data_IF_589395038112
#
_entry.id   IF_589395038112
#
_cell.length_a   1.000
_cell.length_b   1.000
_cell.length_c   1.000
_cell.angle_alpha   90.00
_cell.angle_beta   90.00
_cell.angle_gamma   90.00
#
_symmetry.space_group_name_H-M   'P 1'
#
loop_
_entity.id
_entity.type
_entity.pdbx_description
1 polymer ?
#
# COMPACT_ATOMS: atom_id res chain seq x y z
N UNK A 1 -44.60 -23.46 -37.95
CA UNK A 1 -44.94 -23.00 -36.03
C UNK A 1 -44.90 -21.29 -35.92
N UNK A 2 -46.40 -21.19 -35.92
CA UNK A 2 -47.13 -20.12 -36.68
C UNK A 2 -47.51 -19.28 -35.08
N UNK A 3 -46.98 -17.75 -35.22
CA UNK A 3 -47.61 -17.04 -33.92
C UNK A 3 -49.10 -16.86 -34.14
N UNK A 4 -49.67 -16.36 -33.06
CA UNK A 4 -51.23 -15.79 -33.26
C UNK A 4 -51.15 -15.42 -31.48
N UNK A 5 -51.46 -13.49 -31.11
CA UNK A 5 -52.38 -13.12 -30.76
C UNK A 5 -53.06 -12.42 -31.19
N UNK A 6 -54.16 -11.38 -30.95
CA UNK A 6 -54.86 -12.10 -29.19
C UNK A 6 -56.36 -11.24 -29.44
N UNK A 7 -57.09 -11.22 -28.78
CA UNK A 7 -58.52 -10.33 -28.91
C UNK A 7 -59.72 -10.42 -27.47
N UNK A 8 -60.07 -9.57 -27.05
CA UNK A 8 -61.41 -9.54 -26.47
C UNK A 8 -61.50 -9.73 -25.79
N UNK A 9 -61.80 -9.26 -24.09
CA UNK A 9 -63.13 -9.05 -23.04
C UNK A 9 -63.07 -7.56 -23.13
N UNK A 10 -64.47 -6.91 -23.05
CA UNK A 10 -65.21 -5.96 -23.09
C UNK A 10 -66.42 -6.15 -22.24
N UNK A 11 -66.86 -5.56 -21.47
CA UNK A 11 -68.34 -5.14 -20.77
C UNK A 11 -68.59 -5.26 -19.30
N UNK A 12 -69.50 -3.94 -19.26
CA UNK A 12 -70.65 -3.65 -18.17
C UNK A 12 -70.03 -3.04 -16.40
N UNK A 13 -69.76 -1.73 -16.56
CA UNK A 13 -71.17 -0.47 -16.72
C UNK A 13 -72.08 -0.59 -15.09
N UNK A 14 -72.08 0.30 -14.61
CA UNK A 14 -73.43 0.85 -13.73
C UNK A 14 -72.38 1.49 -12.49
N UNK A 15 -72.60 2.69 -13.11
CA UNK A 15 -73.65 3.91 -12.56
C UNK A 15 -74.33 4.11 -11.43
N UNK A 16 -73.80 5.09 -10.55
CA UNK A 16 -74.67 5.66 -9.55
C UNK A 16 -73.69 7.26 -9.41
N UNK A 17 -74.96 8.42 -9.96
CA UNK A 17 -74.50 9.50 -10.32
C UNK A 17 -75.31 10.52 -8.54
N UNK A 18 -74.19 11.13 -8.06
CA UNK A 18 -74.61 12.03 -6.96
C UNK A 18 -74.08 13.71 -6.27
N UNK A 19 -74.34 14.50 -7.57
CA UNK A 19 -74.03 15.70 -7.68
C UNK A 19 -74.54 16.51 -6.74
N UNK A 20 -73.42 16.86 -5.82
CA UNK A 20 -73.96 18.37 -5.00
C UNK A 20 -72.22 18.95 -4.89
N UNK A 21 -73.22 20.43 -5.99
CA UNK A 21 -71.74 21.57 -5.86
C UNK A 21 -71.58 22.65 -4.77
N UNK A 22 -69.96 23.11 -4.97
CA UNK A 22 -69.76 24.73 -4.98
C UNK A 22 -68.53 24.95 -4.11
N UNK A 23 -68.11 25.34 -4.71
CA UNK A 23 -67.05 27.08 -4.04
C UNK A 23 -65.26 26.22 -3.16
N UNK A 24 -64.62 27.01 -4.08
CA UNK A 24 -63.17 26.89 -4.23
C UNK A 24 -62.67 27.01 -3.05
N UNK A 25 -61.21 26.80 -2.82
CA UNK A 25 -60.55 27.44 -2.41
C UNK A 25 -59.12 26.90 -2.54
N UNK A 26 -58.38 27.46 -3.26
CA UNK A 26 -57.11 27.06 -3.61
C UNK A 26 -56.28 26.84 -2.58
N UNK A 27 -55.22 25.48 -2.11
CA UNK A 27 -53.88 25.70 -1.48
C UNK A 27 -53.54 24.81 -1.99
N UNK A 28 -52.09 25.15 -3.48
CA UNK A 28 -50.89 24.46 -3.39
C UNK A 28 -50.37 24.04 -2.49
N UNK A 29 -50.26 22.93 -1.84
CA UNK A 29 -48.91 22.25 -1.29
C UNK A 29 -47.98 22.25 -1.90
N UNK A 30 -47.27 22.88 -2.47
CA UNK A 30 -46.36 22.57 -2.73
C UNK A 30 -45.49 21.88 -1.46
N UNK A 31 -45.69 20.46 -1.79
CA UNK A 31 -44.34 19.82 -1.08
C UNK A 31 -43.13 19.58 -1.47
N UNK A 32 -42.19 20.67 -0.86
CA UNK A 32 -41.12 20.45 -1.61
C UNK A 32 -40.32 19.86 -1.01
N UNK A 33 -39.98 18.54 -1.40
CA UNK A 33 -38.84 17.26 -1.59
C UNK A 33 -37.90 18.16 -1.43
N UNK A 34 -36.96 18.33 -0.37
CA UNK A 34 -35.78 18.75 -0.60
C UNK A 34 -35.45 17.53 0.11
N UNK A 35 -34.84 16.54 -1.43
CA UNK A 35 -33.85 15.85 -1.65
C UNK A 35 -32.37 16.41 -0.94
N UNK A 36 -32.55 15.89 0.21
CA UNK A 36 -30.72 15.90 1.00
C UNK A 36 -29.91 15.51 0.46
N UNK A 37 -29.55 15.65 -0.88
CA UNK A 37 -28.08 15.38 -1.49
C UNK A 37 -27.16 15.45 -0.38
N UNK A 38 -27.03 14.67 0.29
CA UNK A 38 -25.94 14.17 1.29
C UNK A 38 -25.04 13.98 0.20
N UNK A 39 -23.64 14.99 0.84
CA UNK A 39 -22.39 15.08 -0.03
C UNK A 39 -22.17 13.30 0.17
N UNK A 40 -21.60 13.00 -1.34
CA UNK A 40 -21.24 11.24 -1.66
C UNK A 40 -19.76 11.88 -1.26
N UNK A 41 -19.27 11.95 0.10
CA UNK A 41 -17.79 11.87 0.43
C UNK A 41 -17.27 10.99 -0.04
N UNK A 42 -16.45 10.78 -0.99
CA UNK A 42 -15.78 9.84 -1.41
C UNK A 42 -14.71 8.55 -0.36
N UNK A 43 -16.06 7.81 -0.28
CA UNK A 43 -15.89 5.80 0.28
C UNK A 43 -14.65 5.58 -0.31
N UNK A 44 -13.26 6.11 0.79
CA UNK A 44 -11.93 5.61 0.26
C UNK A 44 -11.88 4.36 -0.07
N UNK A 45 -11.21 3.88 -1.41
CA UNK A 45 -10.55 2.48 -2.30
C UNK A 45 -11.41 1.28 -0.81
N UNK A 46 -10.83 1.74 -0.04
CA UNK A 46 -10.13 0.49 1.05
C UNK A 46 -11.67 0.25 1.53
N UNK A 47 -12.61 1.58 2.25
CA UNK A 47 -13.73 1.09 2.90
C UNK A 47 -14.96 0.29 1.94
N UNK A 48 -15.47 0.89 0.72
CA UNK A 48 -15.54 -0.24 -0.45
C UNK A 48 -15.67 -1.44 -0.51
N UNK A 49 -14.10 -2.00 -0.78
CA UNK A 49 -14.12 -3.49 -0.73
C UNK A 49 -13.82 -3.93 0.72
N UNK A 50 -13.83 -3.52 1.82
CA UNK A 50 -13.81 -3.88 3.12
C UNK A 50 -15.34 -4.30 3.27
N UNK A 51 -16.17 -3.50 2.77
CA UNK A 51 -17.61 -3.88 2.97
C UNK A 51 -17.86 -4.76 1.74
N UNK A 52 -17.36 -4.98 0.91
CA UNK A 52 -18.02 -5.94 -0.20
C UNK A 52 -17.47 -7.47 0.22
N UNK A 53 -16.23 -7.39 0.84
CA UNK A 53 -15.59 -8.79 1.13
C UNK A 53 -16.58 -8.98 3.00
N UNK A 54 -17.25 -7.96 3.71
CA UNK A 54 -17.67 -8.40 4.68
C UNK A 54 -16.97 -8.59 5.74
N UNK A 55 -15.74 -7.54 5.88
CA UNK A 55 -14.52 -6.81 6.73
C UNK A 55 -15.76 -6.53 7.82
N UNK A 56 -15.20 -6.63 8.90
CA UNK A 56 -15.95 -5.58 9.89
C UNK A 56 -14.54 -5.42 10.63
N UNK A 57 -14.00 -3.81 10.26
CA UNK A 57 -13.64 -2.57 11.18
C UNK A 57 -13.62 -2.57 12.07
N UNK A 58 -14.82 -3.05 13.14
CA UNK A 58 -15.04 -3.04 14.94
C UNK A 58 -14.90 -3.86 15.29
N UNK A 59 -14.35 -5.02 14.70
CA UNK A 59 -13.88 -6.38 15.43
C UNK A 59 -12.52 -6.51 15.93
N UNK A 60 -12.33 -6.73 17.49
CA UNK A 60 -11.63 -6.53 18.15
C UNK A 60 -10.45 -7.92 17.99
N UNK A 61 -9.12 -8.40 17.78
CA UNK A 61 -8.65 -9.90 17.77
C UNK A 61 -7.01 -9.22 17.90
N UNK A 62 -6.61 -10.12 17.53
CA UNK A 62 -5.10 -10.65 17.93
C UNK A 62 -4.73 -11.64 17.60
N UNK A 63 -3.59 -12.03 16.68
CA UNK A 63 -3.23 -13.10 16.06
C UNK A 63 -1.73 -13.19 15.41
N UNK A 64 -1.24 -14.57 14.92
CA UNK A 64 0.21 -14.38 13.96
C UNK A 64 -0.51 -14.83 12.72
N UNK A 65 -0.02 -14.13 11.95
CA UNK A 65 0.47 -14.38 10.60
C UNK A 65 1.46 -14.53 10.10
N UNK A 66 1.42 -16.02 8.97
CA UNK A 66 2.17 -16.16 8.22
C UNK A 66 2.23 -15.56 6.92
N UNK A 67 3.05 -15.06 6.21
CA UNK A 67 3.31 -14.46 5.26
C UNK A 67 3.89 -15.47 4.42
N UNK A 68 4.08 -16.03 3.22
CA UNK A 68 4.72 -17.30 2.27
C UNK A 68 4.74 -16.40 0.85
N UNK A 69 6.26 -15.79 0.45
CA UNK A 69 6.41 -14.69 -1.08
C UNK A 69 7.81 -15.43 -0.90
N UNK A 70 7.93 -15.93 -2.37
CA UNK A 70 8.98 -16.20 -2.99
C UNK A 70 9.75 -17.31 -2.15
N UNK A 71 8.61 -18.55 -1.42
CA UNK A 71 9.24 -19.70 -0.73
C UNK A 71 10.07 -19.18 0.78
N UNK A 72 10.16 -18.39 1.30
CA UNK A 72 10.62 -17.28 2.40
C UNK A 72 8.85 -17.12 3.71
N UNK A 73 8.74 -17.61 4.19
CA UNK A 73 8.21 -17.56 5.21
C UNK A 73 8.30 -16.12 6.60
N UNK A 74 7.57 -15.54 6.92
CA UNK A 74 7.99 -14.05 7.30
C UNK A 74 6.84 -14.28 8.26
N UNK A 75 7.17 -14.09 9.50
CA UNK A 75 5.64 -14.20 10.74
C UNK A 75 5.54 -12.59 11.22
N UNK A 76 4.29 -12.20 10.95
CA UNK A 76 3.42 -11.50 11.31
C UNK A 76 2.98 -11.29 12.49
N UNK A 77 2.95 -10.04 13.65
CA UNK A 77 2.04 -10.23 14.85
C UNK A 77 0.88 -9.32 14.16
N UNK A 78 -0.11 -9.15 14.25
CA UNK A 78 -1.30 -8.61 14.09
C UNK A 78 -2.29 -8.37 15.00
N UNK A 79 -2.82 -6.91 15.58
CA UNK A 79 -4.03 -6.45 16.12
C UNK A 79 -4.36 -5.83 15.76
N UNK A 80 -6.11 -6.01 16.40
CA UNK A 80 -6.84 -5.09 15.99
C UNK A 80 -8.19 -4.32 16.97
N UNK A 81 -8.15 -3.36 16.94
CA UNK A 81 -9.26 -2.86 17.90
C UNK A 81 -10.22 -1.86 17.09
N UNK A 82 -11.36 -1.46 17.29
CA UNK A 82 -12.62 -0.17 16.33
C UNK A 82 -11.19 0.80 16.33
N UNK A 83 -10.83 1.37 14.91
CA UNK A 83 -10.36 2.60 14.25
C UNK A 83 -8.92 2.50 14.83
N UNK A 84 -8.10 1.23 15.25
CA UNK A 84 -6.82 0.91 15.23
C UNK A 84 -6.51 -0.66 14.67
N UNK A 85 -4.89 -0.20 14.27
CA UNK A 85 -4.45 -1.36 14.22
C UNK A 85 -3.37 -1.41 14.20
N UNK A 86 -2.50 -2.51 14.35
CA UNK A 86 -0.60 -2.72 14.75
C UNK A 86 -0.66 -4.05 13.81
N UNK A 87 0.73 -3.64 13.42
CA UNK A 87 0.95 -5.09 12.92
C UNK A 87 2.69 -5.02 13.29
N UNK A 88 3.33 -5.91 13.14
CA UNK A 88 4.68 -5.90 13.58
C UNK A 88 5.65 -7.07 12.38
N UNK A 89 6.33 -7.20 12.16
CA UNK A 89 6.97 -8.03 10.80
C UNK A 89 8.07 -8.06 11.50
N UNK A 90 8.81 -9.56 11.78
CA UNK A 90 10.02 -9.68 11.83
C UNK A 90 10.81 -10.28 10.10
N UNK A 91 11.92 -9.34 10.16
CA UNK A 91 13.13 -9.36 8.76
C UNK A 91 14.03 -9.58 9.13
N UNK A 92 14.65 -10.80 9.46
CA UNK A 92 16.03 -11.16 10.07
C UNK A 92 16.20 -10.41 11.53
N UNK A 93 17.05 -9.49 11.59
CA UNK A 93 17.45 -9.05 12.70
C UNK A 93 16.45 -7.25 13.05
N UNK A 94 15.94 -7.49 11.95
CA UNK A 94 15.00 -6.09 11.94
C UNK A 94 13.88 -6.27 12.43
N UNK A 95 12.79 -5.81 13.08
CA UNK A 95 11.75 -5.66 13.52
C UNK A 95 10.79 -3.95 12.82
N UNK A 96 9.62 -4.79 12.15
CA UNK A 96 9.31 -3.14 11.55
C UNK A 96 7.60 -2.89 12.42
N UNK A 97 7.41 -2.13 12.94
CA UNK A 97 6.25 -2.47 13.39
C UNK A 97 5.08 -1.01 13.01
N UNK A 98 4.04 -1.25 12.06
CA UNK A 98 3.07 0.13 12.06
C UNK A 98 1.63 0.01 12.44
N UNK A 99 1.44 1.20 13.01
CA UNK A 99 0.32 1.59 13.73
C UNK A 99 -0.47 2.37 13.15
N UNK A 100 -1.70 2.00 12.51
CA UNK A 100 -3.01 2.86 12.34
C UNK A 100 -3.86 3.26 13.46
N UNK A 101 -4.05 4.59 13.39
CA UNK A 101 -5.22 5.48 14.12
C UNK A 101 -6.08 6.24 13.29
N UNK A 102 -7.20 5.23 13.13
CA UNK A 102 -8.07 5.82 12.10
C UNK A 102 -9.02 6.78 12.82
N UNK A 103 -9.06 7.05 14.26
CA UNK A 103 -9.64 7.91 15.56
C UNK A 103 -8.67 9.45 15.08
N UNK A 104 -7.44 8.70 15.24
CA UNK A 104 -6.61 10.36 14.98
C UNK A 104 -6.16 10.65 13.19
N UNK A 105 -6.36 10.09 12.58
CA UNK A 105 -6.16 10.17 11.05
C UNK A 105 -4.40 10.15 11.09
N UNK A 106 -3.59 9.32 11.90
CA UNK A 106 -2.87 9.05 11.35
C UNK A 106 -1.58 7.88 11.37
N UNK A 107 -0.89 7.59 10.69
CA UNK A 107 0.00 6.13 11.11
C UNK A 107 1.15 6.38 11.54
N UNK A 108 1.50 5.27 12.06
CA UNK A 108 3.30 5.40 12.79
C UNK A 108 4.07 4.43 12.33
N UNK A 109 5.13 4.66 11.71
CA UNK A 109 6.11 3.41 11.39
C UNK A 109 7.25 3.41 12.41
N UNK A 110 7.44 2.08 13.23
CA UNK A 110 8.03 1.77 14.19
C UNK A 110 8.90 1.65 13.61
N UNK A 111 10.39 1.84 14.02
CA UNK A 111 11.98 0.99 13.88
C UNK A 111 12.85 0.63 15.27
N UNK A 112 11.91 -0.14 16.30
CA UNK A 112 12.36 -0.03 17.49
C UNK A 112 13.88 -0.66 17.86
N UNK A 113 14.34 -1.50 16.87
CA UNK A 113 16.28 -1.94 16.94
C UNK A 113 16.89 -0.55 16.42
N UNK A 114 16.05 0.53 15.63
CA UNK A 114 17.19 1.57 15.23
C UNK A 114 16.45 2.65 16.27
N UNK A 115 15.65 2.45 17.36
CA UNK A 115 15.18 3.56 18.79
C UNK A 115 13.96 4.81 17.81
N UNK A 116 13.54 4.54 16.81
CA UNK A 116 12.87 5.84 16.21
C UNK A 116 11.44 5.33 15.84
N UNK A 117 10.68 6.31 15.27
CA UNK A 117 9.81 6.02 14.57
C UNK A 117 9.42 7.23 13.82
N UNK A 118 8.26 7.07 12.54
CA UNK A 118 8.14 8.19 11.48
C UNK A 118 6.54 8.05 11.59
N UNK A 119 6.49 9.48 11.80
CA UNK A 119 4.78 10.24 11.98
C UNK A 119 4.55 10.18 10.23
N UNK A 120 2.81 9.59 9.66
CA UNK A 120 2.82 10.02 8.74
C UNK A 120 1.35 10.17 8.71
N UNK A 121 0.62 10.58 7.66
CA UNK A 121 -0.84 10.91 7.34
C UNK A 121 -1.74 9.02 7.49
N UNK A 122 -3.07 9.37 7.50
CA UNK A 122 -3.52 8.11 7.30
C UNK A 122 -3.66 7.12 6.20
N UNK A 123 -3.92 8.32 5.28
CA UNK A 123 -3.60 8.04 3.63
C UNK A 123 -2.73 7.90 3.10
N UNK A 124 -1.29 8.15 3.52
CA UNK A 124 -0.12 7.95 3.15
C UNK A 124 0.47 6.22 4.24
N UNK A 125 -0.01 6.30 5.24
CA UNK A 125 0.01 5.08 5.73
C UNK A 125 -0.94 3.99 5.10
N UNK A 126 -1.92 4.04 4.78
CA UNK A 126 -3.26 3.60 3.80
C UNK A 126 -2.41 2.70 2.69
N UNK A 127 -1.63 4.08 1.66
CA UNK A 127 -1.39 3.69 0.31
C UNK A 127 0.13 3.16 0.83
N UNK A 128 1.12 2.97 2.09
CA UNK A 128 2.13 2.24 2.02
C UNK A 128 2.00 0.64 2.60
N UNK A 129 0.65 0.18 3.06
CA UNK A 129 0.29 -1.08 4.06
C UNK A 129 0.02 -1.74 2.67
N UNK A 130 -1.08 -1.02 1.69
CA UNK A 130 -1.61 -1.54 0.28
C UNK A 130 -1.05 -1.46 -0.38
N UNK A 131 0.54 -0.65 -1.02
CA UNK A 131 0.79 -0.34 -2.12
C UNK A 131 0.48 -0.30 -3.11
N UNK A 132 -0.46 0.51 -2.85
CA UNK A 132 -1.65 1.10 -3.88
C UNK A 132 -2.14 0.38 -4.79
N UNK A 133 -3.13 -0.99 -3.94
CA UNK A 133 -3.75 -1.95 -4.67
C UNK A 133 -4.90 -1.65 -4.94
N UNK A 134 -5.63 -1.58 -5.36
CA UNK A 134 -7.28 -1.86 -6.05
C UNK A 134 -7.57 -3.11 -6.44
N UNK A 135 -8.89 -3.26 -5.40
CA UNK A 135 -9.28 -4.53 -6.25
C UNK A 135 -10.45 -3.88 -7.27
N UNK A 136 -10.34 -4.43 -8.61
CA UNK A 136 -11.43 -4.60 -9.72
C UNK A 136 -12.58 -5.27 -10.18
N UNK A 137 -12.03 -6.92 -9.24
CA UNK A 137 -13.40 -7.53 -8.62
C UNK A 137 -13.43 -7.79 -7.42
N UNK A 138 -15.21 -8.40 -6.96
CA UNK A 138 -14.45 -9.48 -5.86
C UNK A 138 -15.70 -9.90 -5.80
N UNK A 139 -15.69 -11.52 -6.00
CA UNK A 139 -17.02 -12.85 -6.41
C UNK A 139 -16.96 -13.35 -4.83
N UNK A 140 -18.26 -13.66 -4.17
CA UNK A 140 -18.28 -14.02 -3.59
C UNK A 140 -18.37 -16.30 -4.13
N UNK A 141 -17.30 -17.23 -3.95
CA UNK A 141 -17.19 -18.54 -4.49
C UNK A 141 -17.72 -19.50 -3.45
N UNK A 142 -18.14 -19.39 -2.05
CA UNK A 142 -18.60 -20.31 -1.31
C UNK A 142 -18.18 -19.96 0.33
N UNK A 143 -18.54 -20.91 0.72
CA UNK A 143 -18.13 -21.14 2.62
C UNK A 143 -17.06 -22.19 2.31
N UNK A 144 -15.91 -22.08 3.23
CA UNK A 144 -15.27 -23.26 3.76
C UNK A 144 -14.62 -22.58 5.19
N UNK A 145 -13.85 -23.41 6.32
CA UNK A 145 -13.16 -23.81 7.23
C UNK A 145 -11.87 -23.81 7.34
N UNK A 146 -11.37 -22.71 7.60
CA UNK A 146 -9.95 -22.13 7.63
C UNK A 146 -9.71 -22.15 9.01
N UNK A 147 -8.40 -23.11 9.69
CA UNK A 147 -7.88 -23.13 10.67
C UNK A 147 -9.26 -22.83 12.06
N UNK A 148 -10.27 -24.04 12.12
CA UNK A 148 -11.42 -23.84 12.65
C UNK A 148 -12.18 -22.91 12.55
N UNK A 149 -11.75 -21.56 11.64
CA UNK A 149 -13.61 -20.55 11.47
C UNK A 149 -13.79 -20.83 10.38
N UNK A 150 -15.05 -20.60 10.60
CA UNK A 150 -16.14 -20.56 9.34
C UNK A 150 -15.95 -19.51 8.73
N UNK A 151 -15.68 -19.66 7.32
CA UNK A 151 -15.18 -18.41 6.57
C UNK A 151 -15.80 -18.20 4.91
N UNK A 152 -16.14 -17.22 4.63
CA UNK A 152 -16.77 -16.74 3.23
C UNK A 152 -15.19 -17.12 2.39
N UNK A 153 -15.49 -17.29 1.29
CA UNK A 153 -14.07 -17.18 0.27
C UNK A 153 -14.41 -16.38 -1.10
N UNK A 154 -13.87 -15.52 -1.28
CA UNK A 154 -14.22 -14.28 -2.45
C UNK A 154 -12.92 -14.68 -3.60
N UNK A 155 -13.55 -14.54 -4.84
CA UNK A 155 -11.93 -14.26 -5.98
C UNK A 155 -12.24 -12.86 -6.41
N UNK A 156 -10.79 -12.54 -6.15
CA UNK A 156 -10.48 -11.23 -6.25
C UNK A 156 -9.60 -10.97 -7.43
N UNK A 157 -10.00 -9.86 -7.97
CA UNK A 157 -8.93 -8.97 -8.76
C UNK A 157 -8.17 -7.74 -8.71
N UNK A 158 -7.08 -7.46 -8.60
CA UNK A 158 -6.07 -6.27 -8.08
C UNK A 158 -5.10 -6.06 -8.81
N UNK A 159 -5.20 -4.88 -8.99
CA UNK A 159 -4.27 -4.20 -10.01
C UNK A 159 -3.44 -2.99 -9.33
N UNK A 160 -2.31 -2.57 -9.53
CA UNK A 160 -1.32 -1.87 -9.15
C UNK A 160 -1.31 -0.81 -10.41
N UNK A 161 -0.10 0.07 -10.11
CA UNK A 161 0.66 1.01 -11.03
C UNK A 161 1.59 -0.15 -12.19
N UNK A 162 2.02 -1.04 -12.06
CA UNK A 162 3.07 -1.55 -12.08
C UNK A 162 2.29 -2.79 -13.01
N UNK A 163 1.51 -3.52 -12.27
CA UNK A 163 0.81 -5.29 -12.21
C UNK A 163 -0.69 -4.95 -11.98
N UNK A 164 -0.97 -6.52 -12.25
CA UNK A 164 -2.15 -6.98 -12.20
C UNK A 164 -1.97 -8.54 -11.28
N UNK A 165 -3.09 -8.67 -10.56
CA UNK A 165 -3.06 -9.98 -9.98
C UNK A 165 -4.69 -10.34 -9.68
N UNK A 166 -4.67 -11.81 -9.51
CA UNK A 166 -5.88 -12.45 -8.90
C UNK A 166 -5.61 -13.07 -7.35
N UNK A 167 -6.24 -13.37 -6.97
CA UNK A 167 -6.68 -14.10 -5.83
C UNK A 167 -7.88 -14.75 -5.30
N UNK A 168 -7.50 -15.41 -4.13
CA UNK A 168 -8.64 -15.94 -2.96
C UNK A 168 -8.44 -15.19 -1.86
N UNK A 169 -9.44 -14.33 -1.48
CA UNK A 169 -9.76 -14.36 0.09
C UNK A 169 -10.58 -14.73 0.98
N UNK A 170 -10.35 -15.11 2.25
CA UNK A 170 -11.07 -15.58 2.91
C UNK A 170 -11.59 -14.86 4.46
N UNK A 171 -12.94 -14.80 4.94
CA UNK A 171 -13.06 -13.56 5.63
C UNK A 171 -13.94 -14.68 6.82
N UNK A 172 -13.73 -14.08 8.09
CA UNK A 172 -14.48 -15.12 9.02
C UNK A 172 -15.91 -14.67 9.26
N UNK A 173 -16.94 -15.75 9.62
CA UNK A 173 -18.12 -14.87 10.21
C UNK A 173 -18.23 -13.55 10.48
N UNK A 174 -17.19 -13.42 11.77
CA UNK A 174 -17.17 -12.20 12.37
C UNK A 174 -16.51 -11.26 11.55
N UNK A 175 -15.86 -11.06 10.70
CA UNK A 175 -15.79 -10.35 9.02
C UNK A 175 -13.96 -9.79 9.53
N UNK A 176 -13.34 -11.40 10.03
CA UNK A 176 -11.38 -11.32 10.00
C UNK A 176 -10.91 -11.49 8.63
N UNK A 177 -10.62 -10.99 7.72
CA UNK A 177 -9.72 -11.49 6.62
C UNK A 177 -8.96 -12.61 7.26
N UNK A 178 -9.04 -14.51 7.35
CA UNK A 178 -8.28 -14.74 7.82
C UNK A 178 -6.83 -15.75 7.27
N UNK A 179 -7.27 -15.63 5.74
CA UNK A 179 -6.42 -16.25 4.91
C UNK A 179 -6.18 -15.56 3.49
N UNK A 180 -5.65 -15.25 2.99
CA UNK A 180 -4.92 -14.39 1.68
C UNK A 180 -4.30 -15.56 0.69
N UNK A 181 -4.64 -15.69 -0.52
CA UNK A 181 -3.89 -16.21 -1.44
C UNK A 181 -3.81 -15.63 -2.66
N UNK A 182 -2.68 -15.00 -3.25
CA UNK A 182 -2.69 -13.98 -4.21
C UNK A 182 -1.79 -14.33 -5.25
N UNK A 183 -2.19 -13.92 -6.73
CA UNK A 183 -0.68 -14.53 -7.74
C UNK A 183 -0.84 -13.06 -8.52
N UNK A 184 0.39 -12.77 -8.66
CA UNK A 184 0.94 -11.53 -8.91
C UNK A 184 1.42 -11.32 -10.17
N UNK A 185 1.88 -10.10 -11.32
CA UNK A 185 2.22 -9.99 -12.46
C UNK A 185 2.54 -8.80 -13.01
N UNK A 186 3.71 -8.74 -12.98
CA UNK A 186 4.31 -7.13 -13.60
C UNK A 186 4.80 -7.56 -15.20
N UNK A 187 5.81 -6.79 -15.17
CA UNK A 187 6.36 -6.55 -16.31
C UNK A 187 8.05 -7.33 -15.90
N UNK A 188 8.59 -7.29 -14.70
CA UNK A 188 9.53 -8.62 -14.28
C UNK A 188 9.17 -9.72 -13.54
N UNK A 189 8.02 -9.78 -12.99
CA UNK A 189 8.04 -10.89 -11.88
C UNK A 189 6.23 -11.10 -12.88
N UNK A 190 6.49 -13.06 -12.93
CA UNK A 190 5.53 -13.40 -13.68
C UNK A 190 4.42 -14.78 -12.51
N UNK A 191 3.42 -14.57 -12.34
CA UNK A 191 3.31 -15.53 -11.67
C UNK A 191 3.78 -15.57 -10.31
N UNK A 192 4.00 -14.62 -9.69
CA UNK A 192 4.32 -14.75 -8.15
C UNK A 192 3.13 -15.04 -6.96
N UNK A 193 3.61 -16.05 -6.39
CA UNK A 193 2.64 -16.69 -5.34
C UNK A 193 2.58 -15.78 -4.22
N UNK A 194 2.12 -15.26 -3.35
CA UNK A 194 1.65 -14.43 -1.70
C UNK A 194 0.93 -15.23 -0.93
N UNK A 195 1.06 -15.95 -0.21
CA UNK A 195 0.27 -16.15 1.27
C UNK A 195 0.33 -15.71 2.10
N UNK A 196 -0.83 -14.92 2.34
CA UNK A 196 -1.05 -14.98 4.16
C UNK A 196 -1.76 -15.47 4.84
N UNK A 197 -1.73 -15.75 5.95
CA UNK A 197 -2.75 -16.92 6.72
C UNK A 197 -2.16 -16.38 8.26
N UNK A 198 -3.63 -15.80 8.85
CA UNK A 198 -3.64 -16.83 10.23
C UNK A 198 -3.53 -17.64 10.88
N UNK A 199 -2.04 -17.65 11.24
CA UNK A 199 -1.58 -19.40 12.33
C UNK A 199 -2.55 -19.51 13.66
N UNK A 200 -2.75 -18.54 14.47
CA UNK A 200 -3.12 -18.44 15.75
C UNK A 200 -4.24 -17.05 15.30
N UNK A 201 -5.63 -16.59 15.43
CA UNK A 201 -6.81 -16.00 15.72
C UNK A 201 -7.26 -16.10 16.89
N UNK A 202 -7.16 -14.90 17.95
CA UNK A 202 -8.01 -14.65 18.63
C UNK A 202 -8.53 -13.38 19.14
N UNK A 203 -10.11 -13.66 19.16
CA UNK A 203 -11.14 -12.67 19.12
C UNK A 203 -11.55 -12.13 20.39
N UNK A 204 -10.81 -10.81 20.86
CA UNK A 204 -10.80 -10.64 22.15
C UNK A 204 -10.81 -9.24 22.50
N UNK A 205 -10.66 -8.16 23.24
CA UNK A 205 -10.59 -6.74 23.34
C UNK A 205 -8.78 -6.59 23.30
N UNK A 206 -8.45 -5.98 22.37
CA UNK A 206 -6.75 -5.56 22.84
C UNK A 206 -6.65 -4.43 24.03
N UNK A 207 -5.79 -4.91 24.41
CA UNK A 207 -4.75 -3.50 25.48
C UNK A 207 -4.86 -2.53 24.63
N UNK A 208 -5.08 -0.92 24.71
CA UNK A 208 -4.96 0.16 24.42
C UNK A 208 -3.51 0.66 23.76
N UNK A 209 -2.60 0.06 24.44
CA UNK A 209 -1.24 0.31 24.96
C UNK A 209 -0.21 -0.13 23.06
N UNK A 210 -1.08 -1.42 22.80
CA UNK A 210 -0.30 -1.71 21.81
C UNK A 210 -0.78 -0.99 20.37
N UNK A 211 -1.47 0.15 20.65
CA UNK A 211 -1.85 1.05 19.55
C UNK A 211 -1.22 2.96 19.64
N UNK A 212 -0.33 2.55 20.27
CA UNK A 212 0.32 3.56 21.35
C UNK A 212 1.73 3.83 20.73
N UNK A 213 2.77 5.11 20.61
CA UNK A 213 4.15 4.62 20.49
C UNK A 213 4.86 4.77 21.07
N UNK A 214 5.82 3.85 21.49
CA UNK A 214 6.72 3.26 22.13
C UNK A 214 7.58 4.28 22.75
N UNK A 215 7.43 4.53 24.21
CA UNK A 215 7.58 5.56 24.82
C UNK A 215 9.51 6.25 24.91
N UNK A 216 10.00 5.12 24.68
CA UNK A 216 11.64 5.04 24.70
C UNK A 216 11.68 5.29 22.53
N UNK A 217 10.92 5.32 21.52
CA UNK A 217 11.23 5.42 20.37
C UNK A 217 11.03 6.99 20.45
N UNK A 218 12.03 7.60 19.14
CA UNK A 218 12.31 9.09 18.74
C UNK A 218 11.97 9.01 17.47
N UNK A 219 10.88 10.34 17.31
CA UNK A 219 10.62 10.78 16.27
C UNK A 219 11.77 10.96 15.02
N UNK A 220 11.47 10.31 14.11
CA UNK A 220 12.36 10.32 12.46
C UNK A 220 12.02 11.84 12.47
N UNK A 221 12.52 12.92 12.59
CA UNK A 221 11.79 14.50 12.13
C UNK A 221 13.16 14.50 11.35
N UNK A 222 12.40 15.31 10.31
CA UNK A 222 13.27 16.00 9.38
C UNK A 222 14.05 17.22 9.90
N UNK A 223 14.04 17.23 11.13
CA UNK A 223 14.77 18.33 11.76
C UNK A 223 15.29 17.62 13.09
N UNK A 224 14.92 16.68 13.24
CA UNK A 224 15.87 15.99 14.16
C UNK A 224 17.19 15.68 14.09
N UNK A 225 17.63 15.53 12.68
CA UNK A 225 19.08 15.45 12.40
C UNK A 225 19.85 17.18 12.33
N UNK A 226 19.02 17.81 12.38
CA UNK A 226 19.34 19.68 12.04
C UNK A 226 19.11 20.31 13.45
N UNK A 227 18.65 19.97 13.82
CA UNK A 227 18.41 20.91 15.17
C UNK A 227 18.84 20.32 16.51
N UNK A 228 18.89 18.60 16.54
CA UNK A 228 19.59 18.30 17.25
C UNK A 228 21.23 18.26 17.73
N UNK A 229 21.95 18.10 16.10
CA UNK A 229 23.20 18.32 15.92
C UNK A 229 23.44 19.71 15.47
N UNK A 230 23.04 20.56 15.95
CA UNK A 230 22.94 22.21 16.15
C UNK A 230 23.30 22.46 17.86
N UNK A 231 22.05 22.02 18.90
CA UNK A 231 21.95 21.88 20.15
C UNK A 231 23.03 21.65 20.44
N UNK A 232 23.98 20.67 20.23
CA UNK A 232 24.95 19.50 20.84
C UNK A 232 26.50 20.51 20.35
N UNK A 233 26.37 21.11 19.54
CA UNK A 233 27.60 21.79 18.74
C UNK A 233 27.82 23.57 19.22
N UNK A 234 27.14 23.74 20.36
CA UNK A 234 26.75 25.30 20.68
C UNK A 234 27.01 26.52 19.82
N UNK A 235 26.15 26.07 18.60
CA UNK A 235 25.75 27.01 18.36
C UNK A 235 24.62 27.79 18.30
N UNK A 236 24.69 28.24 19.05
CA UNK A 236 23.80 29.76 19.13
C UNK A 236 24.66 30.72 18.38
N UNK A 237 23.39 31.00 17.20
CA UNK A 237 24.22 31.84 16.29
C UNK A 237 23.06 32.06 15.48
N UNK A 238 22.25 33.28 15.23
CA UNK A 238 21.41 33.16 13.80
C UNK A 238 22.61 33.47 12.43
N UNK A 239 22.37 32.23 11.35
CA UNK A 239 22.87 32.43 10.46
C UNK A 239 22.03 31.78 9.14
N UNK A 240 21.09 32.88 8.11
CA UNK A 240 20.23 32.13 7.37
C UNK A 240 21.22 31.34 6.62
N UNK A 241 20.77 30.40 5.88
CA UNK A 241 21.43 29.11 5.08
C UNK A 241 21.40 30.73 3.75
N UNK A 242 22.58 30.73 3.10
CA UNK A 242 23.26 31.21 1.95
C UNK A 242 22.72 30.47 0.60
N UNK A 243 21.58 31.20 -0.07
CA UNK A 243 21.12 30.37 -1.09
C UNK A 243 21.49 30.28 -2.21
N UNK A 244 22.99 30.32 -2.14
CA UNK A 244 23.92 30.08 -3.04
C UNK A 244 24.60 28.86 -3.03
N UNK A 245 24.24 28.18 -1.96
CA UNK A 245 25.14 27.20 -1.25
C UNK A 245 24.40 25.90 -1.56
N UNK A 246 22.97 25.63 -1.45
CA UNK A 246 22.16 25.41 -1.87
C UNK A 246 22.05 24.99 -3.29
N UNK A 247 21.91 26.06 -4.41
CA UNK A 247 21.15 25.79 -5.52
C UNK A 247 22.95 25.36 -6.19
N UNK A 248 24.06 25.63 -5.79
CA UNK A 248 25.76 25.14 -6.09
C UNK A 248 25.33 23.65 -5.84
N UNK A 249 24.64 23.04 -4.82
CA UNK A 249 24.46 21.20 -4.56
C UNK A 249 23.64 21.07 -5.49
N UNK A 250 22.24 21.55 -5.79
CA UNK A 250 21.58 20.81 -6.70
C UNK A 250 21.46 20.69 -7.99
N UNK A 251 22.47 22.05 -8.67
CA UNK A 251 23.01 21.78 -9.94
C UNK A 251 23.89 20.73 -9.73
N UNK A 252 25.28 20.37 -9.14
CA UNK A 252 26.24 19.18 -9.22
C UNK A 252 25.20 17.91 -9.11
N UNK A 253 24.01 17.81 -8.45
CA UNK A 253 23.21 17.01 -8.50
C UNK A 253 22.73 16.31 -9.40
N UNK A 254 21.77 17.25 -10.62
CA UNK A 254 21.35 17.24 -12.09
C UNK A 254 22.66 16.89 -12.80
N UNK A 255 23.75 17.23 -12.70
CA UNK A 255 24.95 16.87 -13.51
C UNK A 255 25.57 15.64 -13.11
N UNK A 256 25.58 15.48 -12.11
CA UNK A 256 25.45 13.87 -12.04
C UNK A 256 25.47 12.88 -12.55
N UNK A 257 23.62 13.05 -12.53
CA UNK A 257 22.53 12.49 -12.61
C UNK A 257 22.69 12.17 -14.50
N UNK A 258 22.80 13.49 -15.32
CA UNK A 258 22.90 13.23 -16.74
C UNK A 258 23.85 12.50 -17.16
N UNK A 259 25.04 12.74 -16.23
CA UNK A 259 26.71 12.26 -16.42
C UNK A 259 26.60 10.38 -16.73
N UNK A 260 25.54 10.22 -15.40
CA UNK A 260 25.44 8.56 -15.32
C UNK A 260 24.17 7.96 -16.61
N UNK A 261 23.28 8.85 -16.87
CA UNK A 261 22.08 7.83 -17.85
C UNK A 261 23.15 8.62 -19.30
N UNK A 262 24.06 9.03 -19.40
CA UNK A 262 24.61 9.15 -20.83
C UNK A 262 25.77 7.84 -20.86
N UNK A 263 26.25 7.96 -19.43
CA UNK A 263 26.97 6.56 -19.53
C UNK A 263 26.42 5.26 -19.63
N UNK A 264 25.13 5.16 -19.05
CA UNK A 264 24.11 3.82 -19.03
C UNK A 264 23.78 3.70 -20.88
N UNK A 265 23.59 4.66 -21.45
CA UNK A 265 22.59 4.71 -23.06
C UNK A 265 24.40 4.21 -23.55
N UNK A 266 25.53 4.84 -23.23
CA UNK A 266 27.25 4.26 -23.92
C UNK A 266 27.31 3.06 -23.96
N UNK A 267 26.87 2.26 -22.91
CA UNK A 267 27.03 1.11 -21.99
C UNK A 267 26.40 0.23 -22.89
N UNK A 268 24.99 0.53 -23.03
CA UNK A 268 23.78 -0.21 -24.19
C UNK A 268 24.63 0.09 -25.15
N UNK A 269 24.56 1.11 -26.16
CA UNK A 269 25.45 0.71 -27.38
C UNK A 269 26.43 0.45 -27.37
N UNK A 270 27.37 -0.19 -26.70
CA UNK A 270 29.09 -0.37 -26.35
C UNK A 270 28.74 -2.06 -26.45
N UNK A 271 27.29 -2.86 -26.38
CA UNK A 271 27.64 -4.15 -26.46
C UNK A 271 27.48 -4.67 -27.79
N UNK A 272 27.76 -5.11 -28.28
CA UNK A 272 28.14 -6.08 -29.36
C UNK A 272 27.09 -7.30 -29.31
N UNK A 273 25.90 -7.46 -30.47
CA UNK A 273 24.70 -8.36 -30.90
C UNK A 273 26.22 -9.79 -31.23
N UNK A 274 26.80 -10.02 -30.02
CA UNK A 274 27.13 -11.53 -30.04
C UNK A 274 26.40 -12.89 -29.31
N UNK A 275 25.52 -13.14 -30.30
CA UNK A 275 25.83 -14.51 -30.04
C UNK A 275 25.21 -15.29 -29.34
N UNK A 276 24.50 -16.66 -28.46
CA UNK A 276 23.96 -17.57 -27.85
C UNK A 276 25.45 -18.34 -27.38
N UNK A 277 25.17 -17.91 -26.15
CA UNK A 277 26.13 -18.88 -25.29
C UNK A 277 25.64 -19.76 -23.82
N UNK A 278 25.34 -20.52 -24.20
CA UNK A 278 24.80 -21.30 -22.07
C UNK A 278 25.89 -21.38 -21.61
N UNK A 279 26.12 -20.46 -21.05
CA UNK A 279 27.05 -20.75 -19.83
C UNK A 279 27.27 -19.57 -18.52
N UNK A 280 25.95 -18.48 -18.45
CA UNK A 280 25.73 -17.69 -17.73
C UNK A 280 24.96 -17.70 -16.19
N UNK A 281 24.81 -19.13 -15.79
CA UNK A 281 23.67 -19.56 -14.89
C UNK A 281 24.06 -19.95 -13.67
N UNK A 282 25.19 -19.24 -13.47
CA UNK A 282 26.36 -19.49 -11.94
C UNK A 282 26.70 -18.61 -10.78
N UNK A 283 26.29 -17.39 -11.78
CA UNK A 283 26.64 -15.89 -10.88
C UNK A 283 25.45 -15.54 -10.35
N UNK A 284 24.04 -15.91 -10.15
CA UNK A 284 23.21 -15.31 -9.89
C UNK A 284 22.38 -15.31 -8.08
N UNK A 285 23.42 -16.34 -7.50
CA UNK A 285 22.63 -16.51 -6.05
C UNK A 285 23.50 -15.67 -4.68
N UNK A 286 24.22 -15.01 -4.83
CA UNK A 286 24.51 -14.28 -3.81
C UNK A 286 23.99 -12.41 -4.03
N UNK A 287 22.87 -11.98 -5.31
CA UNK A 287 22.53 -10.60 -5.10
C UNK A 287 21.13 -10.63 -4.53
N UNK A 288 20.29 -12.03 -3.99
CA UNK A 288 19.32 -12.01 -3.50
C UNK A 288 18.69 -11.27 -2.36
N UNK A 289 19.82 -10.85 -1.57
CA UNK A 289 19.73 -10.59 0.09
C UNK A 289 19.38 -8.89 0.10
N UNK A 290 19.93 -7.86 -1.09
CA UNK A 290 19.62 -6.53 -0.98
C UNK A 290 18.67 -6.18 -1.87
N UNK A 291 17.77 -7.16 -2.46
CA UNK A 291 16.69 -7.01 -3.35
C UNK A 291 15.80 -7.00 -2.26
N UNK A 292 15.84 -7.68 -1.24
CA UNK A 292 14.78 -7.90 -0.35
C UNK A 292 14.47 -6.48 0.60
N UNK A 293 15.22 -5.19 0.54
CA UNK A 293 14.76 -3.72 1.52
C UNK A 293 13.91 -3.37 0.37
N UNK A 294 14.44 -3.73 -1.30
CA UNK A 294 13.76 -2.78 -2.23
C UNK A 294 11.67 -3.06 -2.67
N UNK A 295 11.92 -4.44 -2.40
CA UNK A 295 10.68 -4.79 -2.74
C UNK A 295 9.76 -4.83 -1.78
N UNK A 296 9.86 -4.48 -0.37
CA UNK A 296 9.55 -4.75 0.55
C UNK A 296 8.39 -2.88 0.74
N UNK A 297 8.87 -2.05 -0.05
CA UNK A 297 8.29 -0.38 -0.03
C UNK A 297 8.88 0.26 1.19
N UNK A 298 10.18 -0.53 1.67
CA UNK A 298 10.54 0.41 3.38
C UNK A 298 11.48 0.92 2.90
N UNK A 299 12.49 1.13 1.99
CA UNK A 299 13.59 1.57 1.19
C UNK A 299 12.78 2.72 0.13
N UNK A 300 11.38 3.92 0.34
CA UNK A 300 10.47 4.07 -1.12
C UNK A 300 11.42 4.75 -1.75
N UNK A 301 11.12 3.69 -3.15
CA UNK A 301 11.92 3.93 -4.40
C UNK A 301 12.80 5.06 -4.85
N UNK A 302 14.26 4.82 -3.72
CA UNK A 302 15.13 5.91 -3.83
C UNK A 302 15.92 5.60 -4.74
N UNK A 303 15.96 6.39 -5.93
CA UNK A 303 16.70 6.81 -7.31
C UNK A 303 18.22 5.91 -7.06
N UNK A 304 18.98 5.01 -7.89
CA UNK A 304 19.48 4.40 -7.58
C UNK A 304 20.56 5.49 -7.44
N UNK A 305 20.80 6.62 -8.55
CA UNK A 305 21.76 7.58 -8.43
C UNK A 305 22.13 8.23 -7.39
N UNK A 306 20.86 8.57 -6.25
CA UNK A 306 20.92 8.78 -4.83
C UNK A 306 21.69 8.29 -4.02
N UNK A 307 21.40 6.75 -4.34
CA UNK A 307 22.13 5.48 -3.48
C UNK A 307 23.55 5.77 -3.80
N UNK A 308 23.60 5.63 -4.98
CA UNK A 308 24.91 5.75 -5.74
C UNK A 308 25.99 6.95 -4.65
N UNK A 309 25.58 8.07 -4.71
CA UNK A 309 26.32 9.28 -4.06
C UNK A 309 26.33 9.61 -2.56
N UNK A 310 25.44 8.45 -2.09
CA UNK A 310 25.13 8.44 -0.63
C UNK A 310 26.41 8.78 0.34
N UNK A 311 26.39 9.62 1.64
CA UNK A 311 27.50 9.73 1.99
C UNK A 311 27.71 8.14 3.01
N UNK A 312 26.63 7.82 2.88
CA UNK A 312 26.30 6.65 3.93
C UNK A 312 26.06 5.18 3.36
N UNK A 313 26.20 5.33 2.08
CA UNK A 313 26.33 3.91 0.95
C UNK A 313 27.45 3.29 0.87
N UNK A 314 27.38 1.28 1.71
CA UNK A 314 28.77 0.71 1.57
C UNK A 314 28.69 0.44 0.09
N UNK A 315 29.97 0.06 0.03
CA UNK A 315 30.01 0.03 -1.33
C UNK A 315 30.04 -1.50 -1.89
N UNK A 316 28.96 -2.18 -1.43
CA UNK A 316 28.02 -2.91 -2.09
C UNK A 316 26.53 -2.33 -2.41
N UNK A 317 25.69 -1.82 -1.37
CA UNK A 317 25.14 -0.60 -2.01
C UNK A 317 25.30 0.04 -3.32
N UNK A 318 26.81 0.47 -3.36
CA UNK A 318 27.08 1.54 -4.56
C UNK A 318 27.01 0.24 -6.02
N UNK A 319 27.51 -0.79 -5.31
CA UNK A 319 27.73 -1.65 -6.56
C UNK A 319 26.31 -2.78 -7.21
N UNK A 320 25.33 -2.29 -6.12
CA UNK A 320 24.03 -3.34 -6.53
C UNK A 320 23.54 -2.03 -7.80
N UNK A 321 23.25 -0.42 -7.10
CA UNK A 321 22.88 -0.10 -7.93
C UNK A 321 23.91 0.96 -8.95
N UNK A 322 25.18 0.30 -9.20
CA UNK A 322 25.44 0.54 -10.75
C UNK A 322 25.08 -0.54 -11.44
N UNK A 323 24.96 -1.79 -11.12
CA UNK A 323 25.03 -2.63 -11.49
C UNK A 323 22.91 -2.71 -12.32
N UNK A 324 22.26 -2.51 -11.74
CA UNK A 324 21.02 -1.64 -11.74
C UNK A 324 21.05 -0.55 -13.20
N UNK A 325 21.63 -0.27 -13.14
CA UNK A 325 22.01 1.16 -13.72
C UNK A 325 22.77 0.70 -15.45
N UNK A 326 23.67 -0.27 -15.43
CA UNK A 326 24.51 -0.54 -16.37
C UNK A 326 25.42 0.49 -16.24
N UNK A 327 26.25 0.57 -15.58
CA UNK A 327 27.21 1.25 -15.58
C UNK A 327 28.20 0.66 -14.35
N UNK A 328 29.55 1.10 -15.07
CA UNK A 328 31.03 0.86 -14.29
C UNK A 328 31.09 1.59 -12.98
N UNK A 329 31.98 0.97 -12.04
CA UNK A 329 32.65 1.92 -11.18
C UNK A 329 33.71 2.85 -11.43
N UNK A 330 34.01 2.44 -12.82
CA UNK A 330 34.96 3.69 -13.47
C UNK A 330 33.66 5.06 -13.63
N UNK A 331 32.51 4.57 -14.33
CA UNK A 331 31.70 5.56 -14.92
C UNK A 331 31.18 6.85 -13.67
N UNK A 332 30.87 5.65 -11.92
CA UNK A 332 30.69 6.18 -11.18
C UNK A 332 31.71 7.63 -11.25
N UNK A 333 32.78 7.21 -11.01
CA UNK A 333 34.12 7.78 -10.37
C UNK A 333 34.26 9.25 -11.46
N UNK A 334 33.92 9.03 -12.40
CA UNK A 334 33.93 9.70 -14.07
C UNK A 334 33.22 10.99 -13.60
N UNK A 335 31.83 10.70 -13.24
CA UNK A 335 30.73 11.15 -13.05
C UNK A 335 30.81 11.86 -11.44
N UNK A 336 31.57 11.57 -10.84
CA UNK A 336 31.20 11.94 -9.41
C UNK A 336 31.82 13.73 -9.16
N UNK A 337 32.50 14.25 -9.92
CA UNK A 337 32.92 15.57 -10.40
C UNK A 337 32.95 15.92 -12.40
N UNK A 338 31.37 16.06 -12.55
CA UNK A 338 31.27 16.35 -14.20
C UNK A 338 31.60 17.39 -14.90
#
# INVERSE_FOLDING_TARGET
>A
MQIMLPDQWKGLAGHCSGIVSRVATTLLVLFVAALATAPAQAVHPYERWAQELGIDPNVSYDGTRMMEYQGQQVEMIERRAPDKMYTEMYMGNMTVGIILREDLKKSYSLMPSMGFYREASMEEGLNQASNEMEFSKIEKVGSEEVNGHPSTKYKTRFSDKEGKGAGFIWVTDTGVPIKMEMIYSNQEVKGQRMTIEFTELNLREQDPKYFEVPPDLKPMGFGAGLSGLGAMLGMSGDAAADPAASAAQDNLAAARKRCLEEAALAAEQAQPEESGGMFGSIMGAVSELGAMAGDFGLIGGVDPVTIVYSPDASAADVAAAAEKMGVTSADIERCRQP
#
